data_IF_891290221642
#
_entry.id   IF_891290221642
#
_cell.length_a   1.000
_cell.length_b   1.000
_cell.length_c   1.000
_cell.angle_alpha   90.00
_cell.angle_beta   90.00
_cell.angle_gamma   90.00
#
_symmetry.space_group_name_H-M   'P 1'
#
loop_
_entity.id
_entity.type
_entity.pdbx_description
1 polymer ?
#
# COMPACT_ATOMS: atom_id res chain seq x y z
N UNK A 1 -18.76 -22.61 14.98
CA UNK A 1 -18.92 -22.11 13.44
C UNK A 1 -18.84 -20.56 13.19
N UNK A 2 -18.49 -19.91 12.53
CA UNK A 2 -18.91 -18.36 12.25
C UNK A 2 -19.92 -18.34 11.32
N UNK A 3 -20.72 -17.47 11.40
CA UNK A 3 -22.29 -17.06 10.69
C UNK A 3 -21.94 -15.80 10.73
N UNK A 4 -22.74 -15.36 9.33
CA UNK A 4 -22.94 -14.10 9.21
C UNK A 4 -23.38 -12.73 10.21
N UNK A 5 -23.63 -12.98 11.14
CA UNK A 5 -24.49 -12.86 12.60
C UNK A 5 -23.37 -13.18 13.94
N UNK A 6 -22.22 -13.26 13.74
CA UNK A 6 -21.51 -14.19 14.50
C UNK A 6 -20.92 -12.68 14.72
N UNK A 7 -20.63 -11.89 15.99
CA UNK A 7 -19.68 -10.90 16.63
C UNK A 7 -18.30 -11.01 16.13
N UNK A 8 -17.36 -10.06 15.20
CA UNK A 8 -16.50 -10.30 14.59
C UNK A 8 -15.33 -8.79 15.35
N UNK A 9 -14.35 -8.90 16.17
CA UNK A 9 -13.45 -8.48 16.24
C UNK A 9 -12.36 -8.34 15.72
N UNK A 10 -11.64 -7.20 15.19
CA UNK A 10 -10.54 -7.16 14.48
C UNK A 10 -9.87 -5.63 15.40
N UNK A 11 -8.41 -6.23 15.60
CA UNK A 11 -7.16 -5.52 16.35
C UNK A 11 -6.58 -4.69 15.38
N UNK A 12 -6.51 -3.51 15.07
CA UNK A 12 -5.99 -2.77 14.57
C UNK A 12 -6.71 -2.32 13.09
N UNK A 13 -6.63 -1.01 13.14
CA UNK A 13 -7.47 -0.41 11.87
C UNK A 13 -6.14 0.17 10.46
N UNK A 14 -5.20 -0.76 10.31
CA UNK A 14 -4.35 -0.99 9.32
C UNK A 14 -4.78 -1.23 7.85
N UNK A 15 -4.01 -1.13 6.55
CA UNK A 15 -4.19 -2.12 5.35
C UNK A 15 -5.15 -3.33 5.89
N UNK A 16 -4.59 -4.21 6.30
CA UNK A 16 -4.61 -5.65 6.76
C UNK A 16 -6.10 -5.97 7.05
N UNK A 17 -6.53 -4.96 8.38
CA UNK A 17 -7.44 -4.94 9.10
C UNK A 17 -8.66 -4.36 8.28
N UNK A 18 -8.68 -3.13 7.82
CA UNK A 18 -9.48 -2.72 6.98
C UNK A 18 -10.02 -3.20 5.71
N UNK A 19 -8.89 -3.99 4.86
CA UNK A 19 -9.18 -4.53 4.23
C UNK A 19 -10.20 -5.97 3.96
N UNK A 20 -9.59 -6.67 5.95
CA UNK A 20 -11.21 -7.56 6.43
C UNK A 20 -12.21 -7.33 6.57
N UNK A 21 -12.43 -5.72 7.51
CA UNK A 21 -13.30 -5.44 7.79
C UNK A 21 -14.39 -5.70 6.07
N UNK A 22 -13.85 -4.67 5.11
CA UNK A 22 -14.74 -3.96 4.33
C UNK A 22 -15.02 -5.94 3.23
N UNK A 23 -13.83 -6.47 3.29
CA UNK A 23 -14.08 -8.29 2.47
C UNK A 23 -15.59 -8.86 3.79
N UNK A 24 -15.23 -8.97 4.49
CA UNK A 24 -16.23 -9.12 5.80
C UNK A 24 -17.86 -8.73 5.37
N UNK A 25 -17.64 -7.43 5.65
CA UNK A 25 -18.49 -6.93 4.95
C UNK A 25 -19.62 -7.03 3.90
N UNK A 26 -19.01 -7.11 2.68
CA UNK A 26 -19.29 -7.39 1.19
C UNK A 26 -19.70 -8.97 1.59
N UNK A 27 -19.19 -9.98 2.39
CA UNK A 27 -19.43 -11.42 2.69
C UNK A 27 -20.70 -11.27 3.47
N UNK A 28 -21.07 -10.36 3.58
CA UNK A 28 -22.92 -10.41 4.38
C UNK A 28 -22.69 -10.27 5.88
N UNK A 29 -21.63 -10.69 6.80
CA UNK A 29 -21.38 -10.06 8.15
C UNK A 29 -21.47 -8.86 8.83
N UNK A 30 -22.78 -8.95 9.52
CA UNK A 30 -23.38 -7.94 10.23
C UNK A 30 -22.49 -7.48 11.62
N UNK A 31 -21.91 -8.02 11.68
CA UNK A 31 -21.25 -7.27 13.64
C UNK A 31 -19.60 -7.01 13.44
N UNK A 32 -19.20 -6.23 12.90
CA UNK A 32 -17.82 -6.27 12.65
C UNK A 32 -17.74 -5.15 13.41
N UNK A 33 -16.77 -5.14 14.38
CA UNK A 33 -16.11 -3.65 14.79
C UNK A 33 -14.46 -3.99 14.81
N UNK A 34 -13.89 -2.77 14.60
CA UNK A 34 -12.38 -2.51 14.51
C UNK A 34 -12.06 -1.72 15.73
N UNK A 35 -10.90 -2.37 16.39
CA UNK A 35 -10.01 -1.47 17.51
C UNK A 35 -9.06 -1.06 17.10
N UNK A 36 -8.52 0.00 17.26
CA UNK A 36 -7.08 0.33 16.92
C UNK A 36 -6.78 1.83 17.82
N UNK A 37 -5.21 1.81 18.70
CA UNK A 37 -4.95 3.00 18.93
C UNK A 37 -4.98 4.13 18.94
N UNK A 38 -4.87 4.13 17.25
CA UNK A 38 -4.80 5.66 16.66
C UNK A 38 -6.60 6.04 15.85
N UNK A 39 -6.96 7.21 16.26
CA UNK A 39 -7.84 7.63 16.43
C UNK A 39 -8.45 8.54 14.75
N UNK A 40 -8.06 7.62 13.81
CA UNK A 40 -8.33 7.83 12.75
C UNK A 40 -9.64 8.31 11.80
N UNK A 41 -10.51 8.94 12.69
CA UNK A 41 -11.66 9.33 12.39
C UNK A 41 -10.92 10.97 12.99
N UNK A 42 -10.10 11.22 13.74
CA UNK A 42 -9.19 12.63 13.81
C UNK A 42 -8.40 12.84 13.42
N UNK A 43 -7.33 11.67 13.14
CA UNK A 43 -5.72 11.74 12.43
C UNK A 43 -6.19 11.71 11.00
N UNK A 44 -6.69 11.13 10.41
CA UNK A 44 -6.91 10.71 8.93
C UNK A 44 -6.11 10.47 8.38
N UNK A 45 -5.04 9.56 9.25
CA UNK A 45 -3.96 8.71 8.52
C UNK A 45 -3.02 9.36 8.81
N UNK A 46 -2.92 10.88 8.71
CA UNK A 46 -1.89 12.18 8.62
C UNK A 46 -1.14 11.80 9.50
N UNK A 47 0.62 11.21 9.29
CA UNK A 47 1.58 11.01 10.37
C UNK A 47 2.07 12.48 11.06
N UNK A 48 1.85 13.56 10.20
CA UNK A 48 1.82 14.80 11.33
C UNK A 48 0.70 15.01 12.20
N UNK A 49 0.00 14.06 12.28
CA UNK A 49 -1.11 14.07 13.29
C UNK A 49 -1.19 12.81 14.47
N UNK A 50 0.50 12.06 14.31
CA UNK A 50 0.78 11.54 15.11
C UNK A 50 0.53 9.87 15.34
N UNK A 51 -0.25 9.78 13.68
CA UNK A 51 -0.39 8.17 12.88
C UNK A 51 0.92 7.46 12.43
N UNK A 52 1.11 6.53 13.39
CA UNK A 52 2.26 5.78 13.17
C UNK A 52 2.26 4.05 12.58
N UNK A 53 1.22 4.04 12.44
CA UNK A 53 1.03 3.20 11.43
C UNK A 53 1.93 3.09 10.30
N UNK A 54 2.16 1.69 9.33
CA UNK A 54 3.11 1.61 8.51
C UNK A 54 2.11 2.21 6.90
N UNK A 55 0.98 2.51 7.09
CA UNK A 55 -0.02 2.71 6.34
C UNK A 55 -0.36 4.15 6.25
N UNK A 56 0.38 5.13 7.45
CA UNK A 56 -0.10 6.31 7.65
C UNK A 56 0.83 6.86 6.64
N UNK A 57 0.64 7.48 5.69
CA UNK A 57 1.73 7.89 4.74
C UNK A 57 0.84 9.05 3.23
N UNK A 58 1.22 9.93 3.18
CA UNK A 58 1.17 10.97 2.23
C UNK A 58 0.70 10.26 0.54
N UNK A 59 1.54 9.23 0.78
CA UNK A 59 1.47 8.58 -0.93
C UNK A 59 2.36 7.10 -0.43
N UNK A 60 2.24 6.23 -1.18
CA UNK A 60 2.60 4.56 -1.50
C UNK A 60 2.40 4.35 -3.14
N UNK A 61 4.07 3.81 -3.41
CA UNK A 61 4.23 3.16 -4.83
C UNK A 61 3.65 1.99 -5.08
N UNK A 62 2.82 1.93 -5.68
CA UNK A 62 2.00 1.25 -6.66
C UNK A 62 2.77 0.61 -7.51
N UNK A 63 3.35 -0.53 -7.82
CA UNK A 63 4.00 -1.43 -8.84
C UNK A 63 3.10 -2.77 -9.11
N UNK A 64 3.75 -3.47 -10.06
CA UNK A 64 3.01 -4.73 -10.50
C UNK A 64 4.33 -6.03 -10.62
N UNK A 65 5.89 -5.31 -10.90
CA UNK A 65 7.18 -5.87 -11.14
C UNK A 65 7.79 -6.36 -10.00
N UNK A 66 7.35 -7.58 -9.52
CA UNK A 66 7.93 -8.70 -8.17
C UNK A 66 8.87 -9.61 -8.34
N UNK A 67 10.10 -9.68 -9.54
CA UNK A 67 10.90 -10.16 -10.02
C UNK A 67 9.96 -11.78 -10.25
N UNK A 68 10.50 -13.18 -9.73
CA UNK A 68 9.68 -14.25 -10.51
C UNK A 68 8.37 -14.53 -9.41
N UNK A 69 8.18 -13.77 -8.35
CA UNK A 69 7.29 -14.20 -7.70
C UNK A 69 5.72 -13.78 -7.82
N UNK A 70 5.49 -14.82 -8.91
CA UNK A 70 3.77 -14.92 -9.45
C UNK A 70 2.71 -14.81 -8.68
N UNK A 71 2.69 -14.93 -7.07
CA UNK A 71 1.44 -14.22 -6.46
C UNK A 71 1.33 -12.75 -6.11
N UNK A 72 2.69 -12.30 -5.85
CA UNK A 72 2.62 -10.31 -5.99
C UNK A 72 2.05 -10.04 -6.91
N UNK A 73 2.61 -10.35 -8.12
CA UNK A 73 2.83 -9.75 -9.45
C UNK A 73 1.01 -9.90 -9.64
N UNK A 74 0.27 -11.10 -9.37
CA UNK A 74 -1.18 -11.13 -9.56
C UNK A 74 -2.42 -10.32 -8.66
N UNK A 75 -1.60 -10.74 -7.17
CA UNK A 75 -2.24 -9.64 -6.47
C UNK A 75 -2.46 -8.51 -6.57
N UNK A 76 -1.38 -7.82 -6.65
CA UNK A 76 -0.81 -6.30 -7.78
C UNK A 76 -1.68 -6.03 -9.00
N UNK A 77 -1.78 -6.86 -9.58
CA UNK A 77 -2.93 -6.96 -11.26
C UNK A 77 -4.01 -7.17 -10.67
N UNK A 78 -4.72 -7.95 -9.62
CA UNK A 78 -6.11 -7.62 -9.32
C UNK A 78 -6.51 -6.23 -8.38
N UNK A 79 -5.16 -5.93 -7.81
CA UNK A 79 -5.56 -4.62 -7.08
C UNK A 79 -5.62 -3.44 -7.70
N UNK A 80 -4.97 -3.33 -9.13
CA UNK A 80 -5.00 -2.32 -9.95
C UNK A 80 -6.38 -2.29 -10.45
N UNK A 81 -6.82 -3.08 -10.57
CA UNK A 81 -8.57 -2.79 -11.52
C UNK A 81 -9.47 -2.74 -10.04
N UNK A 82 -9.28 -2.72 -9.08
CA UNK A 82 -10.16 -2.11 -7.92
C UNK A 82 -9.84 -1.04 -7.86
N UNK A 83 -8.67 -0.62 -7.69
CA UNK A 83 -8.15 0.67 -7.49
C UNK A 83 -8.77 1.82 -8.73
N UNK A 84 -8.21 1.35 -9.97
CA UNK A 84 -9.14 1.92 -10.38
C UNK A 84 -10.78 1.84 -11.29
N UNK A 85 -11.27 1.19 -10.32
CA UNK A 85 -12.56 0.86 -10.49
C UNK A 85 -13.34 2.22 -9.31
N UNK A 86 -12.43 2.18 -8.51
CA UNK A 86 -12.94 2.95 -7.19
C UNK A 86 -12.40 4.35 -8.04
N UNK A 87 -11.27 4.68 -8.05
CA UNK A 87 -11.59 6.15 -8.45
C UNK A 87 -12.55 6.20 -10.29
N UNK A 88 -12.79 5.54 -10.67
CA UNK A 88 -14.10 5.90 -11.65
C UNK A 88 -15.31 6.01 -10.87
N UNK A 89 -15.74 5.30 -9.62
CA UNK A 89 -16.70 5.54 -8.37
C UNK A 89 -16.80 6.67 -8.06
N UNK A 90 -15.69 7.04 -7.54
CA UNK A 90 -15.36 8.46 -7.15
C UNK A 90 -15.68 9.88 -7.76
N UNK A 91 -15.02 9.75 -8.94
CA UNK A 91 -15.25 10.31 -10.25
C UNK A 91 -16.93 10.88 -10.47
N UNK A 92 -18.00 9.41 -10.32
CA UNK A 92 -19.48 9.28 -10.41
C UNK A 92 -19.80 9.89 -9.68
N UNK A 93 -19.70 9.85 -8.66
CA UNK A 93 -20.48 9.86 -7.03
C UNK A 93 -20.95 11.46 -7.18
N UNK A 94 -21.77 11.59 -6.59
CA UNK A 94 -22.16 12.88 -6.23
C UNK A 94 -21.28 13.49 -4.71
N UNK A 95 -20.68 14.27 -4.39
CA UNK A 95 -19.59 14.52 -3.63
C UNK A 95 -20.65 14.51 -1.57
N UNK A 96 -21.86 14.28 -1.72
CA UNK A 96 -22.91 14.39 -0.69
C UNK A 96 -22.98 12.47 -0.54
N UNK A 97 -22.07 11.53 -1.33
CA UNK A 97 -22.10 10.20 -1.35
C UNK A 97 -21.32 10.10 -1.04
N UNK A 98 -20.12 10.38 -0.53
CA UNK A 98 -19.11 10.64 -0.96
C UNK A 98 -18.80 10.41 0.91
N UNK A 99 -17.66 9.60 1.12
CA UNK A 99 -16.89 9.84 2.52
C UNK A 99 -16.56 11.67 2.62
N UNK A 100 -16.77 12.39 3.53
CA UNK A 100 -16.21 13.37 4.12
C UNK A 100 -15.11 14.39 3.47
N UNK A 101 -14.23 13.27 3.70
CA UNK A 101 -12.68 13.21 3.25
C UNK A 101 -12.52 13.46 1.92
N UNK A 102 -13.78 12.66 1.11
CA UNK A 102 -13.55 12.46 -0.71
C UNK A 102 -14.18 13.97 -0.93
N UNK A 103 -13.24 13.98 -2.45
CA UNK A 103 -14.00 14.53 -3.46
C UNK A 103 -14.36 14.11 -4.76
N UNK A 104 -15.42 14.59 -5.80
CA UNK A 104 -15.22 14.01 -7.40
C UNK A 104 -13.99 13.80 -7.91
N UNK A 105 -12.86 14.85 -7.61
CA UNK A 105 -11.94 15.32 -8.46
C UNK A 105 -10.90 14.18 -7.49
N UNK A 106 -10.84 13.54 -6.65
CA UNK A 106 -9.98 12.52 -5.57
C UNK A 106 -9.44 11.27 -6.86
N UNK A 107 -8.08 11.10 -6.60
CA UNK A 107 -7.67 9.49 -7.45
C UNK A 107 -7.20 9.04 -5.69
N UNK A 108 -7.63 7.55 -5.78
CA UNK A 108 -6.89 6.70 -4.78
C UNK A 108 -5.64 6.36 -5.48
N UNK A 109 -5.65 5.50 -6.91
CA UNK A 109 -4.61 5.24 -7.81
C UNK A 109 -4.05 6.54 -8.58
N UNK A 110 -3.62 7.40 -8.35
CA UNK A 110 -2.38 8.10 -9.63
C UNK A 110 -1.27 7.25 -10.62
N UNK A 111 -1.99 7.39 -11.40
CA UNK A 111 -1.18 6.52 -12.36
C UNK A 111 -0.42 7.89 -13.45
N UNK A 112 0.88 7.78 -12.24
CA UNK A 112 1.75 8.75 -12.78
C UNK A 112 3.24 7.96 -13.31
N UNK A 113 3.31 6.74 -13.56
CA UNK A 113 4.40 5.77 -14.10
C UNK A 113 5.28 5.54 -12.85
N UNK A 114 5.87 4.21 -12.90
CA UNK A 114 6.82 3.96 -12.05
C UNK A 114 8.47 3.76 -12.74
N UNK A 115 9.04 4.38 -12.13
CA UNK A 115 10.72 3.44 -12.82
C UNK A 115 11.06 2.52 -11.86
N UNK A 116 11.78 1.70 -12.33
CA UNK A 116 12.55 0.78 -11.63
C UNK A 116 13.75 0.65 -12.27
N UNK A 117 14.90 0.88 -11.63
CA UNK A 117 16.05 1.30 -11.93
C UNK A 117 17.60 1.26 -11.24
N UNK A 118 18.48 0.52 -11.87
CA UNK A 118 20.11 0.15 -10.96
C UNK A 118 21.04 0.68 -11.85
N UNK A 119 21.94 0.54 -11.00
CA UNK A 119 23.37 1.42 -11.77
C UNK A 119 23.43 0.48 -12.75
N UNK A 120 24.48 0.91 -13.70
CA UNK A 120 25.22 -0.11 -14.56
C UNK A 120 24.17 0.20 -16.24
N UNK A 121 24.89 -0.04 -17.58
CA UNK A 121 24.25 -0.71 -18.75
C UNK A 121 23.41 -1.64 -18.82
N UNK A 122 23.95 -2.78 -17.93
CA UNK A 122 22.96 -3.96 -18.22
C UNK A 122 21.83 -3.96 -17.39
N UNK A 123 21.03 -5.03 -17.84
CA UNK A 123 19.58 -5.07 -16.70
C UNK A 123 19.81 -6.00 -15.99
N UNK A 124 19.47 -5.70 -14.49
CA UNK A 124 19.67 -6.71 -13.59
C UNK A 124 18.76 -7.81 -13.50
N UNK A 125 18.63 -8.81 -12.56
CA UNK A 125 18.52 -9.78 -12.88
C UNK A 125 16.59 -10.37 -12.64
N UNK A 126 16.98 -9.47 -10.98
CA UNK A 126 15.29 -9.31 -10.60
C UNK A 126 14.15 -8.59 -11.72
N UNK A 127 14.84 -7.61 -12.14
CA UNK A 127 14.10 -6.78 -13.07
C UNK A 127 14.02 -7.41 -14.06
N UNK A 128 15.12 -8.21 -15.32
CA UNK A 128 14.82 -8.86 -15.87
C UNK A 128 13.96 -10.22 -16.16
N UNK A 129 13.69 -10.74 -14.45
CA UNK A 129 12.66 -11.85 -13.70
C UNK A 129 11.40 -11.07 -14.21
N UNK A 130 11.25 -9.43 -13.97
CA UNK A 130 9.88 -9.48 -14.32
C UNK A 130 9.30 -9.36 -15.31
N UNK A 131 10.20 -8.65 -15.63
CA UNK A 131 9.68 -9.12 -17.41
C UNK A 131 9.67 -9.63 -18.00
N UNK A 132 10.20 -10.63 -17.73
CA UNK A 132 9.66 -12.29 -18.01
C UNK A 132 8.31 -12.53 -17.87
N UNK A 133 7.97 -12.90 -16.59
CA UNK A 133 7.35 -12.96 -15.99
C UNK A 133 5.76 -12.99 -16.65
N UNK A 134 5.86 -10.83 -16.72
CA UNK A 134 5.05 -10.27 -17.42
C UNK A 134 4.86 -10.55 -18.66
N UNK A 135 5.65 -11.01 -19.32
CA UNK A 135 5.83 -11.32 -20.53
C UNK A 135 4.79 -12.39 -20.80
N UNK A 136 4.81 -14.09 -20.00
CA UNK A 136 4.25 -15.03 -20.09
C UNK A 136 3.10 -15.22 -19.40
N UNK A 137 2.67 -14.21 -18.37
CA UNK A 137 1.70 -14.05 -17.62
C UNK A 137 0.59 -12.70 -17.49
N UNK A 138 0.91 -12.05 -18.36
CA UNK A 138 0.37 -11.08 -18.46
C UNK A 138 0.75 -9.79 -19.27
N UNK A 139 0.88 -10.13 -20.81
CA UNK A 139 0.67 -9.91 -22.03
C UNK A 139 1.03 -8.22 -22.48
N UNK A 140 -0.69 -7.87 -22.12
CA UNK A 140 -1.11 -6.33 -22.40
C UNK A 140 -0.68 -5.65 -21.12
N UNK A 141 -0.12 -6.18 -20.08
CA UNK A 141 0.87 -5.41 -18.85
C UNK A 141 2.15 -5.21 -19.51
N UNK A 142 2.88 -6.06 -20.10
CA UNK A 142 4.06 -6.31 -20.52
C UNK A 142 4.07 -4.59 -21.71
N UNK A 143 3.52 -5.11 -22.22
CA UNK A 143 3.67 -3.93 -23.35
C UNK A 143 3.31 -2.30 -23.04
N UNK A 144 3.28 -2.53 -21.52
CA UNK A 144 2.93 -0.73 -21.04
C UNK A 144 4.38 -0.84 -20.06
N UNK A 145 5.68 -1.80 -20.09
CA UNK A 145 6.77 -1.55 -19.99
C UNK A 145 7.62 -1.34 -20.72
N UNK A 146 8.74 0.37 -20.27
CA UNK A 146 9.57 0.07 -21.66
C UNK A 146 10.67 0.57 -20.67
N UNK A 147 11.71 -0.30 -21.61
CA UNK A 147 13.33 -0.65 -21.18
C UNK A 147 14.25 0.63 -21.48
N UNK A 148 14.64 1.54 -20.86
CA UNK A 148 15.80 2.40 -20.62
C UNK A 148 16.49 2.19 -21.49
N UNK A 149 17.09 3.50 -22.39
CA UNK A 149 17.87 3.05 -23.67
C UNK A 149 17.77 2.11 -24.56
N UNK A 150 16.24 1.73 -24.68
CA UNK A 150 15.90 1.15 -26.24
C UNK A 150 14.99 1.67 -26.89
N UNK A 151 15.42 1.50 -28.47
CA UNK A 151 15.17 2.69 -29.24
C UNK A 151 13.79 2.25 -29.21
N UNK A 152 13.50 1.12 -30.18
CA UNK A 152 12.01 0.33 -29.98
C UNK A 152 10.82 0.77 -29.12
N UNK A 153 11.24 0.54 -27.87
CA UNK A 153 10.45 0.97 -26.44
C UNK A 153 10.12 2.31 -26.49
N UNK A 154 11.14 3.18 -26.94
CA UNK A 154 10.70 4.54 -26.90
C UNK A 154 9.90 5.54 -27.86
N UNK A 155 10.13 4.79 -28.99
CA UNK A 155 8.94 4.39 -30.68
C UNK A 155 7.58 4.16 -29.72
N UNK A 156 7.64 3.17 -29.25
CA UNK A 156 6.35 2.82 -28.43
C UNK A 156 5.69 3.61 -27.53
N UNK A 157 6.65 4.29 -26.89
CA UNK A 157 5.99 5.35 -25.57
C UNK A 157 5.56 6.83 -26.81
N UNK A 158 6.30 6.92 -27.35
CA UNK A 158 5.83 7.87 -29.01
C UNK A 158 4.85 8.79 -29.00
N UNK A 159 4.58 6.52 -29.39
CA UNK A 159 3.09 6.52 -29.98
C UNK A 159 1.90 7.10 -29.04
N UNK A 160 1.90 6.84 -27.70
CA UNK A 160 1.24 6.72 -26.54
C UNK A 160 0.77 7.88 -26.00
N UNK A 161 1.80 8.79 -26.06
CA UNK A 161 1.75 10.48 -26.04
C UNK A 161 3.26 10.57 -25.68
N UNK A 162 3.47 11.76 -26.37
CA UNK A 162 4.98 12.77 -25.95
C UNK A 162 4.91 12.89 -24.48
N UNK A 163 4.12 13.38 -24.14
CA UNK A 163 4.14 13.23 -22.47
C UNK A 163 5.02 12.03 -21.67
N UNK A 164 4.80 11.17 -22.29
CA UNK A 164 5.57 9.67 -21.75
C UNK A 164 6.64 9.49 -21.95
N UNK A 165 7.48 10.62 -23.08
CA UNK A 165 8.41 10.15 -23.59
C UNK A 165 9.54 11.79 -22.74
N UNK A 166 8.94 13.06 -22.48
CA UNK A 166 9.46 14.02 -21.63
C UNK A 166 9.30 13.38 -20.07
N UNK A 167 8.65 11.82 -19.85
CA UNK A 167 8.79 11.57 -18.21
C UNK A 167 9.61 10.20 -18.37
N UNK A 168 10.12 9.73 -19.06
CA UNK A 168 11.07 8.80 -19.71
C UNK A 168 12.76 9.53 -19.61
N UNK A 169 12.90 10.83 -20.00
CA UNK A 169 13.95 11.47 -19.63
C UNK A 169 14.17 11.96 -18.82
N UNK A 170 13.39 11.92 -17.53
CA UNK A 170 13.41 12.85 -16.28
C UNK A 170 14.42 12.08 -15.53
N UNK A 171 14.97 11.12 -15.90
CA UNK A 171 15.61 10.25 -14.50
C UNK A 171 17.02 9.74 -15.66
N UNK A 172 17.66 10.30 -16.63
CA UNK A 172 18.62 10.12 -17.60
C UNK A 172 20.17 10.81 -17.09
N UNK A 173 19.64 11.48 -15.79
CA UNK A 173 21.14 12.47 -15.06
C UNK A 173 21.25 11.61 -14.09
N UNK A 174 20.44 10.72 -13.46
CA UNK A 174 20.85 9.91 -12.37
C UNK A 174 21.84 9.05 -12.49
N UNK A 175 22.76 9.21 -11.55
CA UNK A 175 23.98 8.42 -11.65
C UNK A 175 25.04 8.65 -13.35
N UNK A 176 25.01 9.97 -13.49
CA UNK A 176 25.59 10.25 -14.54
C UNK A 176 24.83 9.59 -16.18
N UNK A 177 23.87 9.22 -16.20
CA UNK A 177 23.03 8.27 -16.88
C UNK A 177 23.84 6.63 -16.78
N UNK A 178 24.62 6.67 -15.94
CA UNK A 178 25.09 4.87 -16.06
C UNK A 178 24.27 4.05 -15.37
N UNK A 179 22.44 4.10 -15.58
CA UNK A 179 21.49 3.15 -15.19
C UNK A 179 20.97 2.67 -16.34
N UNK A 180 20.20 1.19 -15.83
CA UNK A 180 19.69 0.84 -16.57
C UNK A 180 18.02 0.32 -15.59
N UNK A 181 17.16 0.04 -16.38
CA UNK A 181 15.99 -0.62 -15.97
C UNK A 181 14.49 -0.18 -16.86
N UNK A 182 13.45 0.15 -16.49
CA UNK A 182 12.44 -0.12 -16.82
C UNK A 182 11.21 1.10 -16.41
N UNK A 183 10.82 1.70 -17.07
CA UNK A 183 9.01 2.49 -16.60
C UNK A 183 8.02 0.98 -16.93
N UNK A 184 6.98 1.59 -15.85
CA UNK A 184 5.99 0.69 -16.13
C UNK A 184 4.93 2.14 -16.01
N UNK A 185 4.10 2.02 -17.20
CA UNK A 185 3.13 3.38 -17.13
C UNK A 185 2.14 3.00 -16.57
N UNK A 186 1.76 1.80 -16.18
CA UNK A 186 0.62 1.39 -15.56
C UNK A 186 0.80 1.35 -14.09
N UNK A 187 1.74 1.82 -13.53
CA UNK A 187 1.85 1.87 -12.02
C UNK A 187 2.09 3.65 -11.72
N UNK A 188 1.95 3.71 -9.98
CA UNK A 188 2.12 5.32 -9.93
C UNK A 188 2.29 5.14 -8.82
N UNK A 189 1.35 6.30 -7.97
CA UNK A 189 1.35 6.42 -6.51
C UNK A 189 -0.41 5.92 -6.10
N UNK A 190 -0.35 5.40 -4.85
CA UNK A 190 -1.61 5.77 -4.03
C UNK A 190 -1.44 6.82 -3.06
N UNK A 191 -2.46 7.71 -3.21
CA UNK A 191 -3.09 8.82 -1.99
C UNK A 191 -3.29 7.58 -0.37
N UNK A 192 -2.21 7.81 0.31
CA UNK A 192 -2.79 6.44 1.45
C UNK A 192 -3.83 6.94 2.78
N UNK A 193 -3.21 8.72 2.32
CA UNK A 193 -4.21 9.19 3.17
C UNK A 193 -5.92 9.42 3.02
N UNK A 194 -6.12 9.13 1.74
CA UNK A 194 -7.62 8.75 1.03
C UNK A 194 -8.36 7.71 1.22
N UNK A 195 -7.47 6.28 1.58
CA UNK A 195 -8.04 5.56 1.29
C UNK A 195 -8.99 4.92 2.07
N UNK A 196 -9.05 5.94 3.39
CA UNK A 196 -9.59 5.26 4.85
C UNK A 196 -10.23 6.24 4.97
N UNK A 197 -11.71 6.41 4.56
CA UNK A 197 -12.56 7.43 4.87
C UNK A 197 -14.04 7.08 5.90
N UNK A 198 -14.47 5.91 6.31
CA UNK A 198 -15.61 5.57 6.75
C UNK A 198 -15.81 4.72 7.65
N UNK A 199 -14.54 3.63 7.65
CA UNK A 199 -14.74 2.64 8.89
C UNK A 199 -14.42 3.22 10.42
N UNK A 200 -15.47 3.48 10.79
CA UNK A 200 -15.54 3.66 12.45
C UNK A 200 -14.36 2.60 12.99
N UNK A 201 -13.12 3.62 13.20
CA UNK A 201 -12.19 2.59 14.28
C UNK A 201 -12.24 3.33 15.60
N UNK A 202 -12.74 2.73 16.80
CA UNK A 202 -12.02 3.10 18.27
C UNK A 202 -11.00 3.61 18.02
N UNK A 203 -11.08 4.70 18.75
CA UNK A 203 -8.96 5.21 19.34
C UNK A 203 -8.60 5.16 20.60
N UNK A 204 -7.49 5.60 21.23
CA UNK A 204 -7.11 5.34 22.34
C UNK A 204 -7.78 6.05 23.23
N UNK A 205 -8.27 5.70 24.55
CA UNK A 205 -8.20 4.57 25.27
C UNK A 205 -8.78 3.31 24.53
N UNK A 206 -10.13 3.29 24.00
CA UNK A 206 -11.32 2.66 23.68
C UNK A 206 -10.78 1.79 22.82
N UNK A 207 -10.21 2.03 21.59
CA UNK A 207 -9.61 0.83 20.86
C UNK A 207 -8.15 0.57 20.83
N UNK A 208 -7.87 0.85 22.02
CA UNK A 208 -6.38 0.30 22.06
C UNK A 208 -6.59 -0.99 22.90
N UNK A 209 -5.87 -1.90 22.12
CA UNK A 209 -5.69 -3.17 23.12
C UNK A 209 -4.90 -3.32 24.73
N UNK A 210 -5.44 -3.53 25.18
CA UNK A 210 -4.94 -4.20 26.58
C UNK A 210 -4.46 -5.52 26.61
N UNK A 211 -5.25 -5.91 26.30
CA UNK A 211 -4.75 -7.72 26.30
C UNK A 211 -6.29 -8.47 25.99
N UNK A 212 -5.30 -9.90 25.13
CA UNK A 212 -7.05 -11.03 24.76
C UNK A 212 -7.58 -11.57 25.95
N UNK A 213 -8.98 -11.58 25.69
CA UNK A 213 -9.43 -12.28 26.83
C UNK A 213 -9.41 -14.06 26.70
N UNK A 214 -8.83 -14.71 27.11
CA UNK A 214 -8.82 -15.79 27.17
C UNK A 214 -10.07 -16.72 28.04
N UNK A 215 -10.44 -17.68 27.45
CA UNK A 215 -11.20 -18.71 28.43
C UNK A 215 -10.54 -20.01 28.11
N UNK A 216 -10.14 -20.58 29.45
CA UNK A 216 -9.79 -22.23 29.48
C UNK A 216 -11.33 -23.13 29.57
N UNK A 217 -11.16 -23.98 28.63
CA UNK A 217 -12.06 -25.31 28.49
C UNK A 217 -10.91 -26.15 28.56
N UNK A 218 -11.31 -26.97 29.91
CA UNK A 218 -9.98 -28.09 30.33
C UNK A 218 -8.89 -27.98 30.00
N UNK A 219 -7.98 -28.82 28.83
CA UNK A 219 -6.91 -28.29 28.82
C UNK A 219 -7.07 -27.81 27.21
N UNK A 220 -7.60 -27.07 26.99
CA UNK A 220 -8.41 -26.10 25.83
C UNK A 220 -8.02 -24.41 25.63
N UNK A 221 -7.30 -23.48 25.54
CA UNK A 221 -7.70 -22.18 25.81
C UNK A 221 -8.09 -21.91 24.20
N UNK A 222 -9.31 -21.39 24.39
CA UNK A 222 -9.73 -20.04 23.44
C UNK A 222 -9.97 -18.78 23.57
N UNK A 223 -9.61 -17.89 22.63
CA UNK A 223 -9.97 -16.38 22.61
C UNK A 223 -11.18 -16.01 22.54
N UNK A 224 -11.70 -15.20 23.41
CA UNK A 224 -13.30 -15.08 23.56
C UNK A 224 -13.53 -13.92 23.01
N UNK A 225 -12.44 -12.80 23.35
CA UNK A 225 -12.63 -11.44 23.30
C UNK A 225 -11.44 -10.41 23.59
N UNK A 226 -11.40 -9.15 23.57
CA UNK A 226 -10.10 -7.99 24.17
C UNK A 226 -10.58 -7.17 24.94
N UNK A 227 -10.00 -7.08 25.75
CA UNK A 227 -9.75 -5.76 26.69
C UNK A 227 -8.95 -4.77 26.61
N UNK A 228 -9.72 -3.48 26.35
CA UNK A 228 -8.85 -2.04 25.79
C UNK A 228 -8.70 -1.37 27.23
N UNK A 229 -7.52 -0.47 26.68
CA UNK A 229 -6.60 0.11 27.89
C UNK A 229 -7.65 1.23 28.56
N UNK A 230 -9.44 1.67 28.42
CA UNK A 230 -10.07 1.86 29.00
C UNK A 230 -10.80 1.19 30.09
N UNK A 231 -10.81 -0.20 30.17
CA UNK A 231 -10.50 -0.97 31.12
C UNK A 231 -12.05 -1.80 30.51
N UNK A 232 -12.60 -1.88 29.76
CA UNK A 232 -13.85 -2.41 29.11
C UNK A 232 -13.60 -3.96 28.12
N UNK A 233 -14.41 -5.01 28.81
CA UNK A 233 -14.41 -5.78 28.16
C UNK A 233 -15.24 -5.98 26.85
N UNK A 234 -14.73 -6.38 25.56
CA UNK A 234 -14.73 -6.83 24.36
C UNK A 234 -14.87 -8.42 23.66
N UNK A 235 -16.38 -9.01 23.85
CA UNK A 235 -16.65 -10.31 23.59
C UNK A 235 -17.12 -10.18 22.25
N UNK A 236 -16.71 -11.81 21.49
CA UNK A 236 -16.43 -11.91 20.18
C UNK A 236 -16.55 -13.48 19.81
N UNK A 237 -17.28 -14.12 19.16
CA UNK A 237 -17.37 -14.94 18.09
C UNK A 237 -15.71 -15.77 17.51
N UNK A 238 -15.43 -14.58 16.93
CA UNK A 238 -14.01 -14.31 16.44
C UNK A 238 -13.29 -13.23 16.45
N UNK A 239 -11.90 -13.12 17.08
CA UNK A 239 -10.89 -11.91 16.98
C UNK A 239 -9.74 -12.20 16.06
N UNK A 240 -10.04 -11.13 15.60
CA UNK A 240 -8.71 -10.98 13.83
C UNK A 240 -7.53 -10.22 14.77
N UNK A 241 -6.48 -10.54 14.99
CA UNK A 241 -5.36 -9.66 15.14
C UNK A 241 -4.60 -9.19 13.61
N UNK A 242 -4.84 -8.30 13.53
CA UNK A 242 -4.05 -7.57 12.09
C UNK A 242 -3.55 -5.96 12.37
N UNK A 243 -2.82 -6.38 13.72
CA UNK A 243 -1.69 -5.31 14.17
C UNK A 243 -0.69 -4.75 13.60
N UNK A 244 -0.47 -5.02 12.52
CA UNK A 244 0.96 -4.67 11.54
C UNK A 244 2.47 -5.37 12.27
N UNK A 245 3.29 -4.38 12.40
CA UNK A 245 4.50 -4.37 13.61
C UNK A 245 4.27 -4.79 14.95
N UNK A 246 3.16 -4.74 15.45
CA UNK A 246 2.82 -4.57 16.85
C UNK A 246 2.17 -5.93 17.06
N UNK A 247 2.29 -6.91 16.08
CA UNK A 247 1.17 -8.40 16.07
C UNK A 247 2.15 -9.21 17.37
N UNK A 248 3.56 -9.37 17.28
CA UNK A 248 4.22 -9.74 18.18
C UNK A 248 4.12 -9.22 19.50
N UNK A 249 4.09 -7.85 19.79
CA UNK A 249 3.28 -7.64 21.37
C UNK A 249 2.06 -8.41 21.82
N UNK A 250 1.34 -8.49 20.72
CA UNK A 250 -0.30 -9.57 20.99
C UNK A 250 0.01 -10.34 21.42
N UNK A 251 0.73 -11.45 20.53
CA UNK A 251 0.71 -13.02 20.07
C UNK A 251 2.24 -12.90 20.07
N UNK A 252 2.58 -13.16 21.41
CA UNK A 252 4.24 -13.56 21.46
C UNK A 252 4.72 -14.59 20.30
N UNK A 253 4.22 -15.64 20.22
CA UNK A 253 4.55 -16.73 19.44
C UNK A 253 4.57 -16.48 17.87
N UNK A 254 4.14 -15.04 17.71
CA UNK A 254 4.07 -14.74 16.06
C UNK A 254 6.08 -14.37 15.69
N UNK A 255 6.67 -14.09 16.68
CA UNK A 255 7.42 -13.55 16.84
C UNK A 255 8.91 -14.99 15.96
N UNK A 256 8.38 -15.67 15.40
CA UNK A 256 9.29 -16.83 15.34
C UNK A 256 8.80 -16.48 12.99
N UNK A 257 8.08 -16.08 12.66
CA UNK A 257 7.78 -15.63 11.73
C UNK A 257 7.43 -14.16 10.87
N UNK A 258 7.10 -12.93 12.15
CA UNK A 258 7.05 -11.58 11.90
C UNK A 258 8.32 -10.89 12.66
N UNK A 259 9.14 -10.15 12.18
CA UNK A 259 9.98 -9.36 12.63
C UNK A 259 9.47 -7.54 12.12
N UNK A 260 9.32 -6.96 12.83
CA UNK A 260 8.93 -5.90 12.77
C UNK A 260 10.60 -4.67 12.51
N UNK A 261 10.37 -4.02 11.20
CA UNK A 261 11.21 -3.92 10.83
C UNK A 261 11.45 -2.01 10.03
N UNK A 262 11.50 -1.28 10.57
CA UNK A 262 11.46 0.14 10.73
C UNK A 262 12.59 0.64 9.23
N UNK A 263 11.71 1.43 8.11
CA UNK A 263 12.33 2.75 7.01
C UNK A 263 12.64 3.97 7.29
N UNK A 264 13.05 4.76 7.03
CA UNK A 264 13.51 5.74 7.05
C UNK A 264 12.94 6.80 5.96
N UNK A 265 11.74 7.82 5.88
CA UNK A 265 11.45 8.60 5.21
C UNK A 265 12.12 10.12 5.54
N UNK A 266 11.73 10.83 4.02
CA UNK A 266 12.05 12.49 4.30
C UNK A 266 11.04 13.16 3.66
N UNK A 267 10.49 13.78 4.01
CA UNK A 267 9.65 14.66 3.12
C UNK A 267 10.63 16.38 3.03
N UNK A 268 10.67 16.68 1.52
CA UNK A 268 11.13 18.01 1.24
C UNK A 268 10.17 19.30 0.56
N UNK A 269 9.60 19.95 1.36
CA UNK A 269 8.76 20.88 1.50
C UNK A 269 9.27 21.94 -0.11
N UNK A 270 8.39 22.03 -0.96
CA UNK A 270 8.76 22.76 -2.18
C UNK A 270 8.29 24.11 -1.82
N UNK A 271 8.68 25.48 -1.98
CA UNK A 271 8.53 26.41 -1.55
C UNK A 271 7.10 26.96 -2.43
N UNK A 272 6.11 27.59 -2.24
CA UNK A 272 4.63 27.51 -2.36
C UNK A 272 4.74 28.96 -3.52
N UNK A 273 5.65 29.52 -3.71
CA UNK A 273 6.31 30.41 -4.61
C UNK A 273 6.82 30.13 -5.87
N UNK A 274 7.17 28.63 -5.29
CA UNK A 274 8.24 27.95 -6.71
C UNK A 274 7.06 27.13 -7.76
N UNK A 275 6.41 27.83 -8.73
CA UNK A 275 5.42 27.48 -9.28
C UNK A 275 5.62 26.39 -10.32
N UNK A 276 6.84 26.95 -10.95
CA UNK A 276 7.70 25.62 -11.99
C UNK A 276 8.30 24.41 -10.79
N UNK A 277 8.91 24.49 -9.71
CA UNK A 277 8.86 23.09 -8.92
C UNK A 277 7.77 22.55 -8.71
N UNK A 278 6.67 22.74 -8.31
CA UNK A 278 5.45 22.32 -8.09
C UNK A 278 4.67 22.00 -9.42
N UNK A 279 4.81 22.35 -10.65
CA UNK A 279 4.55 22.02 -12.28
C UNK A 279 6.01 20.61 -12.08
N UNK A 280 7.09 20.99 -12.02
CA UNK A 280 8.21 19.79 -12.07
C UNK A 280 7.91 18.45 -11.61
N UNK A 281 7.28 18.83 -10.43
CA UNK A 281 7.36 17.26 -9.43
C UNK A 281 5.41 17.03 -9.33
N UNK A 282 4.65 17.52 -10.18
CA UNK A 282 3.57 17.02 -9.78
C UNK A 282 3.45 15.94 -10.94
N UNK A 283 3.11 15.02 -10.32
CA UNK A 283 2.75 13.19 -10.63
C UNK A 283 2.41 13.47 -12.32
N UNK A 284 1.85 14.53 -12.49
CA UNK A 284 1.45 14.56 -14.38
C UNK A 284 2.50 14.78 -15.11
N UNK A 285 3.53 15.18 -14.27
CA UNK A 285 5.22 15.59 -15.40
C UNK A 285 6.69 14.41 -14.45
N UNK A 286 6.09 14.28 -13.44
CA UNK A 286 7.16 13.31 -13.11
C UNK A 286 6.75 11.81 -12.32
N UNK A 287 7.01 10.75 -12.94
CA UNK A 287 6.81 9.30 -12.72
C UNK A 287 7.70 8.93 -11.03
N UNK A 288 7.02 8.50 -10.22
CA UNK A 288 8.15 7.84 -9.44
C UNK A 288 8.83 7.02 -9.59
N UNK A 289 9.77 6.79 -8.72
CA UNK A 289 11.62 6.31 -9.28
C UNK A 289 11.86 5.84 -7.88
N UNK A 290 12.33 4.69 -8.43
CA UNK A 290 13.19 3.01 -7.15
C UNK A 290 14.22 3.32 -7.59
N UNK A 291 15.69 2.98 -7.05
CA UNK A 291 16.52 2.92 -6.95
C UNK A 291 17.20 2.16 -6.15
N UNK A 292 17.89 0.70 -7.21
CA UNK A 292 18.26 -0.70 -6.60
C UNK A 292 17.46 -1.33 -5.94
N UNK A 293 16.36 -1.47 -5.95
CA UNK A 293 15.44 -2.47 -5.81
C UNK A 293 16.05 -3.92 -5.99
N UNK A 294 16.12 -4.86 -4.32
CA UNK A 294 16.34 -6.54 -4.75
C UNK A 294 15.36 -6.77 -4.12
N UNK A 295 15.64 -8.14 -4.57
CA UNK A 295 14.53 -9.19 -4.06
C UNK A 295 14.12 -9.28 -2.10
N UNK A 296 15.65 -9.33 -1.55
CA UNK A 296 15.31 -8.68 -0.05
C UNK A 296 14.92 -7.51 0.12
N UNK A 297 15.09 -6.13 -0.32
CA UNK A 297 14.58 -5.13 -0.11
C UNK A 297 12.68 -4.92 -0.75
N UNK A 298 12.40 -5.98 -1.76
CA UNK A 298 10.91 -6.11 -1.61
C UNK A 298 9.98 -7.27 -0.25
N UNK A 299 10.58 -7.72 0.85
CA UNK A 299 10.43 -8.14 1.64
C UNK A 299 11.37 -7.79 2.67
N UNK A 300 12.17 -6.75 3.28
CA UNK A 300 12.85 -5.78 3.97
C UNK A 300 14.33 -6.59 3.94
N UNK A 301 15.05 -5.52 3.86
CA UNK A 301 16.47 -5.09 3.90
C UNK A 301 17.17 -6.19 4.04
N UNK A 302 18.65 -6.19 3.04
CA UNK A 302 19.59 -7.43 2.90
C UNK A 302 20.01 -7.51 4.30
N UNK A 303 20.29 -8.68 5.21
CA UNK A 303 20.72 -9.08 6.10
C UNK A 303 22.08 -8.24 5.92
N UNK A 304 23.09 -7.69 6.63
CA UNK A 304 24.33 -6.87 6.44
C UNK A 304 25.04 -8.21 7.53
N UNK A 305 25.62 -8.94 6.60
CA UNK A 305 27.01 -9.57 6.87
C UNK A 305 27.79 -9.07 7.53
N UNK A 306 28.51 -9.24 8.62
CA UNK A 306 28.75 -8.76 9.43
C UNK A 306 31.03 -8.64 9.03
#
# INVERSE_FOLDING_TARGET
MVSVDSKIIIVGGGVFGLSTALWLARGGYKNITVFDRCAFDENHYDPSKGCDGASADLNKVFRMAYGDNLNYQNLALEARNLWLAWNRDIKKSKASELPGSLTPEDQLLCICGSYLLSEGREMRDYYAESLKLMEKTAPEQRKMQFIKGETEDEERLKKISPKWVEKYHIIDKINDGNTKGFIDINAGIMYADKVNTEILTMGDPAGKLETLIIEKRGTTKRVSGIQTCDGRSHYGDLVIVAAGGWTTSILPEAHRTVEATAGTVMFMDVPKHRKDLWEKFHPDNCPVWSYLITKDTDFLLPKMDD
#
